data_IF_535673057901
#
_entry.id   IF_535673057901
#
_cell.length_a   1.000
_cell.length_b   1.000
_cell.length_c   1.000
_cell.angle_alpha   90.00
_cell.angle_beta   90.00
_cell.angle_gamma   90.00
#
_symmetry.space_group_name_H-M   'P 1'
#
loop_
_entity.id
_entity.type
_entity.pdbx_description
1 polymer ?
#
# COMPACT_ATOMS: atom_id res chain seq x y z
N UNK A 1 -8.57 -1.84 5.79
CA UNK A 1 -8.69 -0.30 6.94
C UNK A 1 -9.30 0.54 6.48
N UNK A 2 -9.92 1.05 7.22
CA UNK A 2 -11.08 2.47 7.16
C UNK A 2 -9.13 3.81 7.10
N UNK A 3 -9.98 5.13 6.57
CA UNK A 3 -9.27 5.62 6.47
C UNK A 3 -9.08 6.31 7.72
N UNK A 4 -9.59 6.04 8.58
CA UNK A 4 -9.96 6.62 9.94
C UNK A 4 -8.66 6.21 10.33
N UNK A 5 -8.52 5.05 10.38
CA UNK A 5 -7.81 3.88 11.17
C UNK A 5 -6.00 4.50 10.50
N UNK A 6 -6.34 4.78 9.40
CA UNK A 6 -4.74 5.04 8.37
C UNK A 6 -4.53 6.02 8.68
N UNK A 7 -5.52 7.12 9.54
CA UNK A 7 -4.61 8.55 10.07
C UNK A 7 -4.59 8.31 11.62
N UNK A 8 -4.93 7.28 12.02
CA UNK A 8 -4.86 6.84 13.48
C UNK A 8 -3.25 6.04 13.54
N UNK A 9 -2.91 5.08 12.91
CA UNK A 9 -1.43 4.70 13.25
C UNK A 9 -0.49 5.74 12.23
N UNK A 10 -1.11 6.75 11.46
CA UNK A 10 0.01 7.33 11.13
C UNK A 10 0.42 8.94 12.24
N UNK A 11 -0.64 9.07 12.88
CA UNK A 11 -0.27 10.23 14.17
C UNK A 11 0.40 9.02 15.07
N UNK A 12 -0.28 8.33 15.54
CA UNK A 12 0.86 7.64 16.46
C UNK A 12 1.87 7.00 16.02
N UNK A 13 2.30 6.80 14.63
CA UNK A 13 4.05 6.61 14.50
C UNK A 13 5.16 7.26 14.53
N UNK A 14 4.42 9.07 14.54
CA UNK A 14 5.26 10.15 14.73
C UNK A 14 6.23 10.31 13.62
N UNK A 15 6.09 9.42 12.95
CA UNK A 15 7.07 9.65 11.89
C UNK A 15 7.05 8.69 10.52
N UNK A 16 7.20 8.84 9.10
CA UNK A 16 6.38 8.84 8.05
C UNK A 16 7.68 8.24 7.30
N UNK A 17 8.39 7.07 8.10
CA UNK A 17 9.81 6.51 6.92
C UNK A 17 9.00 5.68 5.92
N UNK A 18 10.09 5.24 5.27
CA UNK A 18 9.87 4.19 3.91
C UNK A 18 9.30 2.93 4.59
N UNK A 19 9.66 2.34 6.04
CA UNK A 19 8.93 0.97 6.49
C UNK A 19 7.62 1.38 6.89
N UNK A 20 7.04 2.46 7.57
CA UNK A 20 5.50 2.62 8.18
C UNK A 20 4.95 3.18 6.94
N UNK A 21 5.85 3.62 6.18
CA UNK A 21 4.66 4.11 4.94
C UNK A 21 4.40 2.56 4.30
N UNK A 22 5.67 2.03 4.14
CA UNK A 22 5.34 0.40 3.40
C UNK A 22 4.41 -0.07 3.98
N UNK A 23 4.19 -0.71 5.12
CA UNK A 23 3.77 -1.30 6.26
C UNK A 23 1.82 -0.65 5.96
N UNK A 24 2.17 0.72 5.56
CA UNK A 24 0.64 1.52 5.87
C UNK A 24 0.10 1.26 4.34
N UNK A 25 0.77 1.22 3.48
CA UNK A 25 0.44 1.03 1.95
C UNK A 25 -0.20 -0.47 2.21
N UNK A 26 0.23 -1.11 2.26
CA UNK A 26 -0.01 -2.92 2.43
C UNK A 26 -1.10 -3.10 3.13
N UNK A 27 -1.45 -2.68 4.23
CA UNK A 27 -2.79 -2.72 5.11
C UNK A 27 -4.01 -2.11 4.42
N UNK A 28 -3.64 -0.85 3.77
CA UNK A 28 -4.54 0.09 2.80
C UNK A 28 -5.37 -1.04 1.63
N UNK A 29 -4.23 -1.50 0.94
CA UNK A 29 -4.33 -2.20 -0.15
C UNK A 29 -4.68 -3.63 0.21
N UNK A 30 -4.27 -4.36 1.06
CA UNK A 30 -4.43 -5.60 1.70
C UNK A 30 -5.79 -6.40 0.64
N UNK A 31 -6.83 -6.03 0.51
CA UNK A 31 -8.04 -6.74 0.20
C UNK A 31 -7.73 -6.82 -1.10
N UNK A 32 -7.33 -5.76 -2.06
CA UNK A 32 -7.05 -5.71 -3.68
C UNK A 32 -5.89 -6.21 -4.29
N UNK A 33 -4.59 -5.86 -3.16
CA UNK A 33 -3.16 -6.09 -3.92
C UNK A 33 -2.43 -6.92 -2.35
N UNK A 34 -1.29 -7.83 -3.20
CA UNK A 34 -1.06 -8.72 -2.38
C UNK A 34 0.32 -9.12 -3.13
N UNK A 35 1.65 -9.51 -2.36
CA UNK A 35 2.71 -10.04 -3.29
C UNK A 35 2.67 -11.26 -2.95
N UNK A 36 2.76 -12.14 -3.68
CA UNK A 36 3.17 -13.44 -3.89
C UNK A 36 4.28 -14.40 -3.56
N UNK A 37 4.85 -14.32 -2.36
CA UNK A 37 6.44 -14.74 -2.49
C UNK A 37 6.81 -16.22 -3.16
N UNK A 38 5.94 -16.83 -3.84
CA UNK A 38 6.48 -17.99 -4.33
C UNK A 38 6.76 -17.56 -6.16
N UNK A 39 5.82 -16.71 -6.23
CA UNK A 39 5.86 -16.30 -7.54
C UNK A 39 6.80 -15.09 -8.30
N UNK A 40 6.93 -14.13 -7.04
CA UNK A 40 7.80 -13.30 -6.91
C UNK A 40 7.32 -12.21 -7.70
N UNK A 41 6.14 -12.14 -8.00
CA UNK A 41 5.34 -11.23 -8.08
C UNK A 41 4.23 -10.12 -7.32
N UNK A 42 3.84 -9.43 -7.56
CA UNK A 42 2.04 -8.92 -7.38
C UNK A 42 0.76 -9.74 -7.55
N UNK A 43 0.12 -9.69 -6.94
CA UNK A 43 -1.28 -10.30 -7.68
C UNK A 43 -2.04 -9.49 -6.74
N UNK A 44 -3.56 -9.10 -7.84
CA UNK A 44 -4.66 -8.35 -7.35
C UNK A 44 -5.84 -9.32 -7.24
N UNK A 45 -7.04 -8.86 -6.30
CA UNK A 45 -8.26 -9.22 -6.35
C UNK A 45 -8.90 -8.41 -7.56
N UNK A 46 -9.74 -8.98 -8.46
CA UNK A 46 -10.46 -8.69 -9.32
C UNK A 46 -11.87 -8.26 -8.55
N UNK A 47 -12.24 -9.17 -7.33
CA UNK A 47 -14.02 -9.20 -7.03
C UNK A 47 -13.94 -10.41 -6.43
N UNK A 48 -13.56 -11.57 -7.68
CA UNK A 48 -13.59 -12.66 -7.35
C UNK A 48 -12.49 -13.86 -7.13
N UNK A 49 -11.44 -13.50 -7.99
CA UNK A 49 -10.25 -14.33 -7.52
C UNK A 49 -8.58 -13.27 -7.79
N UNK A 50 -7.83 -13.95 -7.32
CA UNK A 50 -6.49 -13.56 -7.03
C UNK A 50 -5.74 -13.81 -8.57
N UNK A 51 -5.35 -12.71 -8.83
CA UNK A 51 -4.97 -12.84 -10.77
C UNK A 51 -3.22 -11.95 -10.45
N UNK A 52 -2.20 -12.89 -11.41
CA UNK A 52 -0.61 -12.18 -11.09
C UNK A 52 -1.14 -10.71 -12.05
N UNK A 53 -0.67 -9.80 -11.56
CA UNK A 53 -0.25 -8.71 -12.14
C UNK A 53 1.02 -8.32 -12.84
N UNK A 54 0.42 -8.51 -14.13
CA UNK A 54 1.04 -8.65 -15.23
C UNK A 54 2.00 -7.09 -15.06
N UNK A 55 3.32 -6.91 -15.38
CA UNK A 55 4.32 -6.09 -15.52
C UNK A 55 4.11 -4.95 -13.79
N UNK A 56 3.64 -5.54 -13.19
CA UNK A 56 2.89 -4.99 -11.73
C UNK A 56 2.26 -3.07 -12.05
N UNK A 57 1.71 -3.46 -12.94
CA UNK A 57 0.75 -2.24 -13.72
C UNK A 57 -0.19 -2.26 -12.60
N UNK A 58 -0.86 -2.76 -11.81
CA UNK A 58 -1.86 -2.38 -10.72
C UNK A 58 -1.21 -1.84 -9.30
N UNK A 59 -0.41 -2.63 -9.04
CA UNK A 59 0.88 -2.34 -8.17
C UNK A 59 1.25 -0.83 -8.38
N UNK A 60 1.84 -0.28 -9.22
CA UNK A 60 2.23 0.67 -9.92
C UNK A 60 1.00 1.77 -9.51
N UNK A 61 0.42 1.43 -10.42
CA UNK A 61 -1.19 2.61 -10.13
C UNK A 61 -1.96 2.87 -8.50
N UNK A 62 -1.36 1.66 -7.34
CA UNK A 62 -1.68 1.62 -6.05
C UNK A 62 -0.79 2.54 -5.37
N UNK A 63 0.75 2.35 -5.43
CA UNK A 63 0.81 3.40 -5.26
C UNK A 63 1.01 5.11 -5.25
N UNK A 64 0.38 5.36 -6.84
CA UNK A 64 0.50 7.08 -7.35
C UNK A 64 -1.42 7.08 -6.56
N UNK A 65 -1.91 6.40 -6.69
CA UNK A 65 -3.26 6.39 -5.17
C UNK A 65 -2.74 6.64 -4.16
N UNK A 66 -1.78 5.84 -3.40
CA UNK A 66 -1.31 6.23 -2.22
C UNK A 66 -0.98 7.57 -1.97
N UNK A 67 -0.16 7.93 -2.78
CA UNK A 67 0.76 9.42 -2.75
C UNK A 67 -0.74 10.35 -2.74
N UNK A 68 -1.63 10.32 -3.25
CA UNK A 68 -2.74 11.04 -3.51
C UNK A 68 -3.69 10.90 -1.99
N UNK A 69 -3.81 9.58 -1.98
CA UNK A 69 -4.23 9.91 -0.61
C UNK A 69 -3.79 10.40 0.60
N UNK A 70 -2.59 10.20 0.73
CA UNK A 70 -1.76 11.29 1.38
C UNK A 70 -2.21 12.54 1.22
N UNK A 71 -2.08 13.12 0.50
CA UNK A 71 -2.34 14.46 0.13
C UNK A 71 -3.79 14.49 0.65
N UNK A 72 -4.82 14.21 0.09
CA UNK A 72 -6.21 14.04 0.78
C UNK A 72 -6.51 14.23 2.12
N UNK A 73 -6.18 13.56 2.80
CA UNK A 73 -5.32 12.91 4.59
C UNK A 73 -4.79 14.30 5.15
N UNK A 74 -4.11 14.90 3.65
CA UNK A 74 -3.35 16.03 4.62
C UNK A 74 -4.08 16.88 4.44
N UNK A 75 -5.10 17.11 3.95
CA UNK A 75 -5.73 18.79 3.54
C UNK A 75 -7.11 18.38 4.29
N UNK A 76 -6.98 17.24 4.98
CA UNK A 76 -8.07 16.94 5.82
C UNK A 76 -7.88 17.32 7.59
N UNK A 77 -6.19 17.72 7.50
CA UNK A 77 -5.32 17.70 9.00
C UNK A 77 -5.77 19.18 9.25
N UNK A 78 -6.12 19.36 10.67
CA UNK A 78 -6.96 20.48 11.38
C UNK A 78 -5.20 21.28 12.36
N UNK A 79 -4.24 20.69 12.15
CA UNK A 79 -3.16 21.26 12.76
C UNK A 79 -2.33 21.37 11.41
N UNK A 80 -1.59 22.71 11.61
CA UNK A 80 -0.41 22.51 10.29
C UNK A 80 1.06 21.64 10.54
N UNK A 81 1.12 21.49 11.94
CA UNK A 81 2.16 20.56 11.71
C UNK A 81 1.92 18.92 10.79
N UNK A 82 1.05 18.79 11.54
CA UNK A 82 0.36 17.50 10.91
C UNK A 82 0.19 17.58 9.31
N UNK A 83 -0.33 18.69 8.47
CA UNK A 83 -0.37 18.82 7.19
C UNK A 83 0.83 18.74 6.43
N UNK A 84 1.91 19.34 7.48
CA UNK A 84 3.29 19.48 6.58
C UNK A 84 3.91 17.81 6.53
N UNK A 85 3.57 17.29 7.69
CA UNK A 85 4.02 15.85 7.89
C UNK A 85 3.25 14.83 6.35
N UNK A 86 2.10 14.61 6.30
CA UNK A 86 1.10 14.57 4.99
C UNK A 86 1.68 14.50 3.32
N UNK A 87 1.79 16.04 3.61
CA UNK A 87 1.85 16.46 2.38
C UNK A 87 3.63 16.13 1.86
N UNK A 88 4.31 16.30 3.41
CA UNK A 88 5.73 15.80 2.64
C UNK A 88 6.06 14.15 2.63
N UNK A 89 5.51 13.12 2.82
CA UNK A 89 4.96 12.05 3.05
C UNK A 89 4.47 12.13 1.30
N UNK A 90 3.27 12.51 0.90
CA UNK A 90 2.75 12.59 -0.15
C UNK A 90 4.06 13.22 -1.72
N UNK A 91 4.47 14.08 -1.50
CA UNK A 91 5.53 14.43 -2.16
C UNK A 91 6.71 13.72 -2.94
N UNK A 92 7.19 12.60 -1.42
CA UNK A 92 8.27 11.83 -1.34
C UNK A 92 7.87 11.00 -2.75
N UNK A 93 6.48 10.37 -2.95
CA UNK A 93 5.88 9.31 -3.42
C UNK A 93 5.57 10.32 -5.12
N UNK A 94 5.93 10.92 -5.53
CA UNK A 94 6.16 11.79 -6.70
C UNK A 94 6.71 11.08 -7.54
N UNK A 95 8.08 10.63 -6.78
CA UNK A 95 9.21 10.12 -7.44
C UNK A 95 8.98 8.73 -7.27
N UNK A 96 9.96 8.26 -8.95
CA UNK A 96 8.97 6.62 -9.64
C UNK A 96 9.98 5.64 -8.85
N UNK A 97 11.38 6.45 -8.51
CA UNK A 97 11.68 5.79 -7.69
C UNK A 97 11.99 5.17 -5.84
N UNK A 98 10.94 6.47 -5.65
CA UNK A 98 10.35 5.58 -3.87
C UNK A 98 9.14 5.30 -4.25
N UNK A 99 8.59 5.38 -5.06
CA UNK A 99 7.08 4.46 -5.46
C UNK A 99 7.78 2.95 -5.54
N UNK A 100 9.12 2.81 -6.14
CA UNK A 100 9.68 1.26 -6.50
C UNK A 100 9.96 0.52 -4.94
N UNK A 101 10.99 1.68 -4.21
CA UNK A 101 11.32 1.44 -2.98
C UNK A 101 9.66 0.81 -2.08
N UNK A 102 8.58 1.79 -2.08
CA UNK A 102 7.75 1.39 -1.23
C UNK A 102 6.98 0.44 -1.79
N UNK A 103 6.94 -0.36 -2.63
CA UNK A 103 6.34 -1.55 -3.84
C UNK A 103 7.41 -2.64 -3.14
N UNK A 104 8.48 -2.37 -3.25
CA UNK A 104 9.61 -3.25 -2.74
C UNK A 104 9.32 -3.71 -1.06
N UNK A 105 9.54 -2.77 -0.58
CA UNK A 105 9.52 -2.51 1.27
C UNK A 105 8.01 -3.38 1.35
N UNK A 106 6.85 -3.27 0.76
CA UNK A 106 5.27 -3.87 1.21
C UNK A 106 5.64 -5.21 1.07
N UNK A 107 6.07 -5.81 0.05
CA UNK A 107 5.94 -6.91 -0.28
C UNK A 107 6.03 -8.01 0.57
N UNK A 108 6.49 -7.92 1.69
CA UNK A 108 6.41 -9.18 3.02
C UNK A 108 5.25 -8.93 3.70
N UNK A 109 4.43 -7.68 3.89
CA UNK A 109 3.53 -7.36 5.33
C UNK A 109 2.49 -8.22 4.83
N UNK A 110 2.16 -8.79 3.78
CA UNK A 110 0.77 -9.52 3.43
C UNK A 110 1.13 -10.59 2.22
N UNK A 111 2.52 -10.92 2.51
CA UNK A 111 2.60 -11.79 1.24
C UNK A 111 2.13 -13.08 1.37
N UNK A 112 1.27 -14.04 0.67
CA UNK A 112 0.92 -15.27 0.17
C UNK A 112 2.01 -16.18 -0.38
N UNK A 113 1.42 -17.23 -0.01
CA UNK A 113 2.03 -18.14 -1.64
C UNK A 113 0.87 -18.80 -2.19
N UNK A 114 1.60 -19.78 -3.48
CA UNK A 114 0.69 -20.33 -4.29
C UNK A 114 0.29 -21.09 -3.62
N UNK A 115 0.68 -22.16 -2.15
CA UNK A 115 -0.18 -23.07 -1.77
C UNK A 115 -1.09 -22.31 -0.85
N UNK A 116 -1.48 -21.09 -0.24
CA UNK A 116 -2.49 -20.93 0.20
C UNK A 116 -3.50 -20.61 -1.16
N UNK A 117 -3.27 -20.00 -2.23
CA UNK A 117 -4.48 -19.88 -3.22
C UNK A 117 -4.75 -21.51 -3.24
N UNK A 118 -3.93 -22.02 -3.50
CA UNK A 118 -4.47 -24.00 -4.16
C UNK A 118 -5.31 -24.19 -2.84
N UNK A 119 -5.03 -24.10 -1.57
CA UNK A 119 -5.83 -24.45 -0.02
C UNK A 119 -7.16 -23.83 -0.21
N UNK A 120 -7.35 -22.82 -1.10
CA UNK A 120 -8.65 -21.98 -0.45
C UNK A 120 -9.63 -21.84 -2.05
N UNK A 121 -10.46 -22.48 -2.67
CA UNK A 121 -11.22 -22.46 -3.24
C UNK A 121 -12.05 -21.29 -3.85
N UNK A 122 -12.30 -20.34 -3.02
CA UNK A 122 -13.12 -19.18 -2.64
C UNK A 122 -12.15 -18.39 -3.64
N UNK A 123 -10.73 -18.43 -3.32
CA UNK A 123 -10.21 -17.44 -4.40
C UNK A 123 -10.09 -17.95 -5.71
N UNK A 124 -10.69 -18.83 -6.35
CA UNK A 124 -10.28 -18.90 -7.05
C UNK A 124 -11.53 -19.45 -8.28
#
# INVERSE_FOLDING_TARGET
>A
MTLEQLVEKMRESGAFDDVTCAKLFADVFSDTLRFCSTAANYYYCDGARWRLDEASIRAARCAKTFAMLLVKLGSEQTSLESQKRFFQAANKYTSLHNRETLLRDARDVHAFSRADLDSNDDLF
#
